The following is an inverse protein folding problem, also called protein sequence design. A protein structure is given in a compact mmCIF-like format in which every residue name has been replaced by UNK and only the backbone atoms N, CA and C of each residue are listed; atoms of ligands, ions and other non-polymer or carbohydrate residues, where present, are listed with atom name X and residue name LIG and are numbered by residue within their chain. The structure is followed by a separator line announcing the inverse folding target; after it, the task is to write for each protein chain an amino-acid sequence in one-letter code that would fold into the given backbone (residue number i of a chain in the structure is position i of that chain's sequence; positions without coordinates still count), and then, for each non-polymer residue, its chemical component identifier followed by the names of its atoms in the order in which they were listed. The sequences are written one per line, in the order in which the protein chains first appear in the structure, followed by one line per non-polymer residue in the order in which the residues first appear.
data_IF_368761392297
#
_entry.id   IF_368761392297
#
_cell.length_a   1.000
_cell.length_b   1.000
_cell.length_c   1.000
_cell.angle_alpha   90.00
_cell.angle_beta   90.00
_cell.angle_gamma   90.00
#
_symmetry.space_group_name_H-M   'P 1'
#
loop_
_entity.id
_entity.type
_entity.pdbx_description
1 polymer ?
#
# COMPACT_ATOMS: atom_id res chain seq x y z
N UNK A 1 -2.85 13.09 -17.69
CA UNK A 1 -1.51 12.37 -16.61
C UNK A 1 -2.14 12.80 -15.54
N UNK A 2 -2.48 12.16 -14.72
CA UNK A 2 -3.08 12.59 -13.33
C UNK A 2 -2.43 11.91 -12.41
N UNK A 3 -1.55 12.98 -12.00
CA UNK A 3 -0.52 12.71 -10.88
C UNK A 3 -0.91 12.38 -9.77
N UNK A 4 -2.21 12.66 -9.35
CA UNK A 4 -3.22 12.67 -8.14
C UNK A 4 -3.01 11.01 -7.23
N UNK A 5 -2.47 10.20 -7.80
CA UNK A 5 -2.50 9.04 -6.58
C UNK A 5 -1.68 9.16 -5.26
N UNK A 6 -0.67 10.15 -5.10
CA UNK A 6 0.14 10.03 -3.99
C UNK A 6 -0.25 11.05 -2.78
N UNK A 7 -1.37 11.81 -3.33
CA UNK A 7 -1.97 12.96 -2.28
C UNK A 7 -2.95 12.18 -1.78
N UNK A 8 -3.92 10.96 -2.37
CA UNK A 8 -5.17 10.69 -1.85
C UNK A 8 -5.09 10.30 -0.47
N UNK A 9 -3.93 9.33 -0.71
CA UNK A 9 -3.07 8.54 0.57
C UNK A 9 -2.71 9.58 1.99
N UNK A 10 -2.09 10.89 1.75
CA UNK A 10 -1.96 12.26 2.59
C UNK A 10 -3.61 12.50 3.55
N UNK A 11 -4.07 12.73 2.28
CA UNK A 11 -5.92 13.04 2.74
C UNK A 11 -6.48 11.77 3.91
N UNK A 12 -6.28 10.66 3.75
CA UNK A 12 -6.43 9.93 4.81
C UNK A 12 -6.22 9.79 6.04
N UNK A 13 -4.82 10.47 6.26
CA UNK A 13 -4.30 10.59 7.52
C UNK A 13 -4.53 11.66 8.19
N UNK A 14 -5.92 12.40 7.47
CA UNK A 14 -6.27 13.55 8.30
C UNK A 14 -7.40 13.49 9.06
N UNK A 15 -7.97 12.64 9.43
CA UNK A 15 -8.84 12.19 10.11
C UNK A 15 -8.46 12.22 11.45
N UNK A 16 -9.36 12.98 12.39
CA UNK A 16 -8.90 13.26 14.03
C UNK A 16 -8.41 12.15 14.33
N UNK A 17 -7.37 11.89 15.41
CA UNK A 17 -6.46 10.66 15.81
C UNK A 17 -7.59 10.00 16.90
N UNK A 18 -8.21 8.86 16.21
CA UNK A 18 -8.61 7.90 16.18
C UNK A 18 -7.89 6.63 16.32
N UNK A 19 -6.58 6.72 16.60
CA UNK A 19 -4.87 6.23 16.39
C UNK A 19 -3.92 6.46 17.65
N UNK A 20 -4.49 7.29 18.57
CA UNK A 20 -3.05 7.69 19.55
C UNK A 20 -2.64 6.25 19.89
N UNK A 21 -2.88 4.98 20.10
CA UNK A 21 -2.07 4.16 20.43
C UNK A 21 -2.28 3.42 18.65
N UNK A 22 -0.81 2.60 18.85
CA UNK A 22 -0.49 1.61 18.11
C UNK A 22 -0.34 0.39 18.04
N UNK A 23 -1.74 0.22 17.90
CA UNK A 23 -2.35 -1.49 18.54
C UNK A 23 -3.18 -2.11 17.19
N UNK A 24 -3.69 -3.18 17.71
CA UNK A 24 -4.66 -3.93 16.79
C UNK A 24 -5.91 -3.01 16.19
N UNK A 25 -6.41 -2.91 17.39
CA UNK A 25 -7.58 -2.33 16.75
C UNK A 25 -7.36 -1.37 15.90
N UNK A 26 -6.62 0.09 16.33
CA UNK A 26 -6.10 0.90 15.21
C UNK A 26 -5.92 0.39 14.23
N UNK A 27 -4.85 -0.73 14.09
CA UNK A 27 -4.54 -1.51 12.89
C UNK A 27 -5.28 -1.72 11.87
N UNK A 28 -6.84 -2.54 12.69
CA UNK A 28 -8.05 -2.57 11.96
C UNK A 28 -8.91 -1.03 11.45
N UNK A 29 -9.15 -0.44 12.01
CA UNK A 29 -9.39 1.08 11.88
C UNK A 29 -8.51 1.43 10.91
N UNK A 30 -7.89 2.03 10.93
CA UNK A 30 -6.60 2.11 9.28
C UNK A 30 -7.40 1.87 8.16
N UNK A 31 -6.80 0.46 8.43
CA UNK A 31 -7.21 -0.19 7.30
C UNK A 31 -8.98 -0.22 6.74
N UNK A 32 -9.60 0.04 7.66
CA UNK A 32 -11.23 0.23 7.25
C UNK A 32 -11.03 1.52 6.59
N UNK A 33 -10.56 2.69 7.13
CA UNK A 33 -10.42 4.09 6.78
C UNK A 33 -9.72 3.86 5.40
N UNK A 34 -8.64 2.91 5.14
CA UNK A 34 -7.96 3.16 3.61
C UNK A 34 -8.97 2.54 2.88
N UNK A 35 -10.18 1.65 3.51
CA UNK A 35 -10.71 0.70 2.24
C UNK A 35 -11.44 1.54 1.31
N UNK A 36 -11.74 2.76 2.29
CA UNK A 36 -12.58 3.54 1.45
C UNK A 36 -11.95 4.37 0.09
N UNK A 37 -11.04 4.55 0.02
CA UNK A 37 -10.06 4.68 -1.22
C UNK A 37 -9.77 3.90 -2.19
N UNK A 38 -9.10 2.64 -1.45
CA UNK A 38 -8.69 1.82 -2.37
C UNK A 38 -9.84 0.69 -2.69
N UNK A 39 -10.64 0.73 -1.98
CA UNK A 39 -11.71 -0.40 -2.22
C UNK A 39 -11.75 -1.65 -1.01
N UNK A 40 -13.21 -1.94 -1.07
CA UNK A 40 -12.57 -3.31 0.22
C UNK A 40 -11.66 -4.73 0.07
N UNK A 41 -11.74 -4.48 -1.71
CA UNK A 41 -11.33 -6.12 -2.49
C UNK A 41 -9.94 -5.60 -2.17
N UNK A 42 -9.27 -4.54 -2.36
CA UNK A 42 -7.73 -4.28 -2.41
C UNK A 42 -7.49 -5.05 -0.76
N UNK A 43 -8.59 -4.91 0.15
CA UNK A 43 -7.96 -5.36 1.58
C UNK A 43 -7.72 -6.72 1.12
N UNK A 44 -9.32 -7.18 0.69
CA UNK A 44 -9.44 -8.68 1.02
C UNK A 44 -8.78 -9.67 0.05
N UNK A 45 -7.88 -8.70 -0.86
CA UNK A 45 -7.60 -9.94 -1.79
C UNK A 45 -5.90 -9.21 -1.38
N UNK A 46 -5.76 -8.72 -0.16
CA UNK A 46 -4.14 -8.85 0.50
C UNK A 46 -3.08 -8.11 -0.45
N UNK A 47 -3.86 -6.87 -1.20
CA UNK A 47 -3.33 -5.81 -2.11
C UNK A 47 -2.74 -4.89 -1.09
N UNK A 48 -3.41 -4.74 -0.51
CA UNK A 48 -3.03 -3.56 0.64
C UNK A 48 -3.63 -4.03 2.05
N UNK A 49 -2.52 -3.98 2.79
CA UNK A 49 -2.86 -4.89 4.46
C UNK A 49 -1.85 -3.73 5.23
N UNK A 50 -2.14 -4.05 6.53
CA UNK A 50 -1.87 -2.75 7.66
C UNK A 50 -1.80 -3.87 8.68
N UNK A 51 -0.60 -3.75 9.08
CA UNK A 51 -0.05 -4.47 10.26
C UNK A 51 0.61 -3.49 11.22
N UNK A 52 1.22 -4.14 12.60
CA UNK A 52 1.97 -3.84 13.77
C UNK A 52 3.28 -4.41 13.49
N UNK A 53 4.23 -3.24 13.38
CA UNK A 53 5.53 -3.36 13.02
C UNK A 53 6.27 -2.13 13.89
N UNK A 54 7.12 -2.34 15.16
CA UNK A 54 8.50 -1.44 15.60
C UNK A 54 7.49 -0.24 16.27
N UNK A 55 6.07 -0.75 16.83
CA UNK A 55 5.55 1.05 17.21
C UNK A 55 4.75 1.65 16.70
N UNK A 56 4.79 1.26 15.09
CA UNK A 56 4.28 1.99 13.96
C UNK A 56 3.37 0.92 13.71
N UNK A 57 2.18 1.43 12.63
CA UNK A 57 1.69 1.13 11.62
C UNK A 57 3.01 0.80 10.17
N UNK A 58 2.69 -0.62 10.05
CA UNK A 58 3.21 -0.75 8.41
C UNK A 58 1.87 -1.30 7.72
N UNK A 59 1.99 -0.09 6.50
CA UNK A 59 1.04 -0.80 5.19
C UNK A 59 1.55 -0.96 4.05
N UNK A 60 1.73 -2.05 3.82
CA UNK A 60 2.63 -2.70 2.87
C UNK A 60 1.09 -2.89 1.47
N UNK A 61 2.01 -2.62 0.11
CA UNK A 61 1.30 -2.87 -1.16
C UNK A 61 1.45 -3.58 -1.63
N UNK A 62 0.82 -4.85 -2.10
CA UNK A 62 1.62 -6.21 -2.92
C UNK A 62 1.10 -5.78 -4.15
N UNK A 63 2.30 -5.77 -5.19
CA UNK A 63 2.14 -5.31 -6.57
C UNK A 63 1.91 -6.84 -7.15
N UNK A 64 2.25 -7.84 -6.57
CA UNK A 64 1.85 -9.10 -7.48
C UNK A 64 0.49 -9.49 -7.26
N UNK A 65 0.06 -9.20 -5.61
CA UNK A 65 -1.29 -9.48 -5.56
C UNK A 65 -2.82 -8.53 -6.27
N UNK A 66 -2.35 -7.01 -6.36
CA UNK A 66 -2.16 -6.24 -7.75
C UNK A 66 -2.39 -6.70 -9.20
N UNK A 67 -1.36 -7.44 -9.56
CA UNK A 67 -1.12 -8.12 -10.69
C UNK A 67 -1.95 -9.25 -11.18
N UNK A 68 -1.96 -9.76 -10.17
CA UNK A 68 -3.34 -10.79 -9.95
C UNK A 68 -4.43 -11.06 -10.03
N UNK A 69 -5.13 -9.42 -10.02
CA UNK A 69 -5.98 -9.20 -9.86
C UNK A 69 -6.51 -8.92 -11.39
N UNK A 70 -6.17 -8.33 -12.45
CA UNK A 70 -6.45 -8.91 -13.94
C UNK A 70 -6.42 -9.80 -14.44
N UNK A 71 -7.29 -9.93 -15.83
CA UNK A 71 -7.46 -11.49 -16.78
C UNK A 71 -5.56 -11.91 -16.72
N UNK A 72 -5.30 -13.02 -17.20
CA UNK A 72 -4.26 -13.59 -17.76
C UNK A 72 -3.41 -12.20 -18.61
N UNK A 73 -2.41 -11.38 -18.02
CA UNK A 73 -1.45 -10.99 -18.71
C UNK A 73 -0.57 -11.55 -19.32
N UNK A 74 -0.61 -12.70 -20.08
CA UNK A 74 0.30 -13.77 -20.62
C UNK A 74 1.70 -12.70 -21.53
N UNK A 75 1.31 -11.88 -21.59
CA UNK A 75 2.96 -10.95 -22.57
C UNK A 75 3.81 -10.21 -21.07
N UNK A 76 3.11 -9.97 -19.63
CA UNK A 76 4.19 -9.51 -18.69
C UNK A 76 4.40 -10.22 -17.19
N UNK A 77 5.70 -10.89 -17.09
CA UNK A 77 5.99 -11.06 -15.60
C UNK A 77 6.42 -9.61 -15.23
N UNK A 78 5.80 -9.38 -13.67
CA UNK A 78 6.43 -8.25 -12.74
C UNK A 78 6.93 -9.35 -11.39
N UNK A 79 8.20 -8.78 -11.54
CA UNK A 79 8.83 -9.31 -10.52
C UNK A 79 8.81 -7.57 -9.18
N UNK A 80 7.99 -7.29 -8.53
CA UNK A 80 8.30 -6.23 -7.63
C UNK A 80 8.04 -6.48 -5.99
N UNK A 81 9.19 -6.10 -5.35
CA UNK A 81 8.82 -5.95 -4.61
C UNK A 81 7.92 -5.46 -3.55
N UNK A 82 6.98 -5.74 -2.32
CA UNK A 82 6.01 -5.22 -1.67
C UNK A 82 6.42 -3.95 -1.28
N UNK A 83 5.78 -2.82 -1.56
CA UNK A 83 6.68 -1.35 -1.07
C UNK A 83 5.32 -1.20 0.13
N UNK A 84 6.26 -0.76 1.48
CA UNK A 84 5.67 -0.84 2.79
C UNK A 84 6.11 0.90 3.22
N UNK A 85 5.12 1.65 3.66
CA UNK A 85 4.93 2.21 4.73
C UNK A 85 4.83 2.24 6.21
N UNK A 86 5.74 2.95 7.04
CA UNK A 86 5.33 3.15 8.11
C UNK A 86 5.25 4.46 8.55
N UNK A 87 3.65 4.28 9.19
CA UNK A 87 3.03 5.62 9.66
C UNK A 87 2.81 5.39 11.39
N UNK A 88 3.29 6.22 11.98
CA UNK A 88 3.04 5.96 13.29
C UNK A 88 2.41 7.70 13.15
N UNK A 89 1.26 7.50 14.72
CA UNK A 89 0.61 8.76 14.95
C UNK A 89 1.35 9.52 15.96
N UNK A 90 1.05 11.17 16.14
CA UNK A 90 1.63 11.56 17.16
C UNK A 90 0.78 12.18 17.48
N UNK A 91 1.28 12.80 19.05
CA UNK A 91 0.14 13.49 20.12
C UNK A 91 -0.63 14.58 19.51
N UNK A 92 -0.17 15.22 18.85
CA UNK A 92 -1.04 16.85 18.04
C UNK A 92 -1.70 16.08 16.87
N UNK A 93 -1.93 14.98 16.14
CA UNK A 93 -2.86 14.55 15.27
C UNK A 93 -2.51 14.39 14.12
N UNK A 94 -0.47 15.08 13.71
CA UNK A 94 -0.08 14.39 12.77
C UNK A 94 0.59 12.95 12.47
N UNK A 95 1.16 12.39 11.76
CA UNK A 95 1.65 10.88 11.50
C UNK A 95 3.05 11.37 11.06
N UNK A 96 4.25 10.60 11.70
CA UNK A 96 5.39 10.55 11.42
C UNK A 96 5.22 9.55 10.27
N UNK A 97 5.74 9.45 8.86
CA UNK A 97 5.69 8.59 7.84
C UNK A 97 6.83 8.70 6.95
N UNK A 98 7.76 7.01 7.27
CA UNK A 98 8.21 6.72 6.90
C UNK A 98 8.38 5.72 5.28
N UNK A 99 9.11 5.51 4.60
CA UNK A 99 9.20 4.69 3.24
C UNK A 99 11.10 4.06 2.92
N UNK A 100 11.13 3.03 3.29
CA UNK A 100 12.23 2.31 2.64
C UNK A 100 12.16 2.28 1.01
N UNK A 101 12.60 3.26 0.45
CA UNK A 101 13.49 3.41 -1.31
C UNK A 101 14.17 2.47 -1.24
N UNK A 102 15.07 1.83 -0.86
CA UNK A 102 15.98 0.87 -1.71
C UNK A 102 15.78 -0.39 -2.54
N UNK A 103 14.23 -0.42 -2.39
CA UNK A 103 13.57 -1.59 -3.49
C UNK A 103 13.62 -1.08 -5.27
N UNK A 104 14.19 -2.10 -5.97
CA UNK A 104 14.47 -2.57 -7.25
C UNK A 104 13.49 -3.15 -7.54
N UNK A 105 13.11 -2.97 -9.09
CA UNK A 105 12.46 -3.55 -9.84
C UNK A 105 12.46 -3.68 -10.86
N UNK A 106 12.43 -4.73 -11.49
CA UNK A 106 12.10 -5.38 -12.78
C UNK A 106 10.91 -5.97 -13.57
N UNK A 107 11.04 -6.12 -15.18
CA UNK A 107 9.70 -6.20 -15.72
C UNK A 107 10.55 -7.09 -17.11
N UNK A 108 9.92 -8.15 -17.35
CA UNK A 108 9.75 -8.92 -18.75
C UNK A 108 8.40 -9.12 -19.63
N UNK A 109 9.25 -8.79 -20.70
CA UNK A 109 7.85 -8.67 -21.80
C UNK A 109 8.32 -9.64 -22.77
N UNK A 110 7.08 -10.28 -23.28
CA UNK A 110 7.29 -11.11 -24.85
C UNK A 110 6.30 -10.03 -26.09
N UNK A 111 7.33 -9.59 -26.53
CA UNK A 111 7.05 -8.70 -27.75
C UNK A 111 7.05 -9.34 -28.88
N UNK A 112 6.71 -9.00 -29.89
CA UNK A 112 6.60 -9.18 -31.34
C UNK A 112 7.78 -9.98 -31.80
N UNK A 113 9.36 -9.78 -31.30
CA UNK A 113 10.22 -9.96 -31.73
C UNK A 113 11.24 -10.76 -30.32
N UNK A 114 10.13 -11.44 -29.18
CA UNK A 114 10.68 -12.11 -28.66
C UNK A 114 10.84 -11.68 -27.11
N UNK A 115 11.14 -12.10 -26.26
CA UNK A 115 11.33 -11.92 -24.73
C UNK A 115 12.10 -10.49 -24.94
N UNK A 116 12.12 -9.49 -24.14
CA UNK A 116 12.19 -8.67 -23.92
C UNK A 116 12.52 -7.87 -22.12
#
# INVERSE_FOLDING_TARGET
MNRALPFVFLLALSAPAFGQTVDSQGAKQLSDDLSRYVGKQAIDKGILKVSLEGGAYRILFDFKALAASFPDQKLLKFDFAPYALMVKPRSDGSWDVSMDFSQTASFEFNGPEGLQ
#
